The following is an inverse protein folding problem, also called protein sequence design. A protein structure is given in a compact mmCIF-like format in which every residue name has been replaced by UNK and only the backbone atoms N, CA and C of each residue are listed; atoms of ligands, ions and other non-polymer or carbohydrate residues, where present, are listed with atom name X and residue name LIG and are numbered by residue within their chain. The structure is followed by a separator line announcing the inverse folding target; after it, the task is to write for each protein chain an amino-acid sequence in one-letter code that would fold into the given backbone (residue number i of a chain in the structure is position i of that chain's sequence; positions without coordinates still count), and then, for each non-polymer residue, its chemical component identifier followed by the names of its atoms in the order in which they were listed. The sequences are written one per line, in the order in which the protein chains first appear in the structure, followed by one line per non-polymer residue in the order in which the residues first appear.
data_IF_365579017964
#
_entry.id   IF_365579017964
#
_cell.length_a   1.000
_cell.length_b   1.000
_cell.length_c   1.000
_cell.angle_alpha   90.00
_cell.angle_beta   90.00
_cell.angle_gamma   90.00
#
_symmetry.space_group_name_H-M   'P 1'
#
loop_
_entity.id
_entity.type
_entity.pdbx_description
1 polymer ?
#
# COMPACT_ATOMS: atom_id res chain seq x y z
N UNK A 1 -5.82 14.26 12.31
CA UNK A 1 -6.78 13.28 11.67
C UNK A 1 -8.14 14.27 11.26
N UNK A 2 -8.87 15.03 11.89
CA UNK A 2 -10.16 15.98 11.66
C UNK A 2 -10.01 17.27 11.06
N UNK A 3 -8.59 17.44 11.40
CA UNK A 3 -8.17 19.17 10.98
C UNK A 3 -7.27 18.79 9.60
N UNK A 4 -6.62 17.43 9.08
CA UNK A 4 -6.23 17.59 7.97
C UNK A 4 -7.23 16.93 7.03
N UNK A 5 -8.02 16.32 7.24
CA UNK A 5 -9.45 15.71 6.69
C UNK A 5 -9.80 17.33 5.85
N UNK A 6 -10.34 18.28 6.55
CA UNK A 6 -10.61 19.39 6.37
C UNK A 6 -9.25 20.50 5.97
N UNK A 7 -8.19 20.23 5.71
CA UNK A 7 -7.22 20.80 4.93
C UNK A 7 -7.02 19.95 3.98
N UNK A 8 -7.25 18.92 4.04
CA UNK A 8 -7.30 18.04 2.32
C UNK A 8 -8.58 18.10 1.54
N UNK A 9 -9.75 18.68 1.84
CA UNK A 9 -10.79 18.53 1.52
C UNK A 9 -11.03 19.89 0.81
N UNK A 10 -10.60 21.18 1.49
CA UNK A 10 -10.14 22.36 1.25
C UNK A 10 -9.49 22.33 -0.16
N UNK A 11 -8.46 21.69 -0.08
CA UNK A 11 -7.19 21.68 -1.04
C UNK A 11 -7.76 20.91 -2.70
N UNK A 12 -8.82 19.55 -2.62
CA UNK A 12 -9.23 19.32 -3.24
C UNK A 12 -10.32 20.14 -3.67
N UNK A 13 -11.31 20.70 -2.97
CA UNK A 13 -12.35 22.07 -3.50
C UNK A 13 -11.58 22.64 -4.20
N UNK A 14 -10.74 23.53 -3.82
CA UNK A 14 -9.69 24.55 -4.52
C UNK A 14 -9.53 24.23 -5.61
N UNK A 15 -9.22 22.73 -6.10
CA UNK A 15 -8.45 22.18 -7.27
C UNK A 15 -9.80 21.76 -8.19
N UNK A 16 -11.00 21.25 -7.53
CA UNK A 16 -11.90 21.16 -8.74
C UNK A 16 -12.27 22.48 -9.16
N UNK A 17 -12.69 23.58 -8.03
CA UNK A 17 -12.93 24.94 -8.74
C UNK A 17 -12.21 25.70 -9.79
N UNK A 18 -10.90 25.54 -9.88
CA UNK A 18 -9.59 25.89 -10.43
C UNK A 18 -9.70 24.99 -12.10
N UNK A 19 -10.40 23.61 -11.94
CA UNK A 19 -10.70 22.85 -13.13
C UNK A 19 -11.82 23.54 -13.91
N UNK A 20 -13.00 23.34 -12.86
CA UNK A 20 -14.29 23.45 -13.37
C UNK A 20 -15.08 24.65 -13.85
N UNK A 21 -14.34 25.90 -12.93
CA UNK A 21 -14.85 26.62 -12.66
C UNK A 21 -15.99 26.88 -11.45
N UNK A 22 -16.37 28.22 -10.81
CA UNK A 22 -17.13 28.45 -9.76
C UNK A 22 -16.25 28.42 -8.26
N UNK A 23 -17.28 27.76 -7.14
CA UNK A 23 -16.62 28.49 -5.58
C UNK A 23 -16.00 27.14 -4.81
N UNK A 24 -15.05 27.25 -4.48
CA UNK A 24 -14.34 25.94 -3.48
C UNK A 24 -15.95 25.07 -3.07
N UNK A 25 -16.10 26.19 -2.23
CA UNK A 25 -17.26 25.84 -1.31
C UNK A 25 -18.29 25.40 -1.97
N UNK A 26 -18.40 25.10 -3.42
CA UNK A 26 -19.36 23.84 -4.09
C UNK A 26 -19.11 23.30 -4.13
N UNK A 27 -17.66 22.64 -3.99
CA UNK A 27 -17.11 21.40 -4.26
C UNK A 27 -16.64 21.09 -2.61
N UNK A 28 -17.59 21.68 -1.87
CA UNK A 28 -16.39 20.71 -0.61
C UNK A 28 -17.01 20.07 -0.41
N UNK A 29 -18.47 19.47 -0.29
CA UNK A 29 -19.35 18.40 -0.01
C UNK A 29 -18.73 17.00 -0.74
N UNK A 30 -18.46 17.00 -1.92
CA UNK A 30 -17.77 16.01 -2.61
C UNK A 30 -16.13 15.91 -2.24
N UNK A 31 -15.55 17.03 -2.06
CA UNK A 31 -14.47 17.08 -1.48
C UNK A 31 -14.11 16.22 -0.08
N UNK A 32 -14.79 16.47 0.59
CA UNK A 32 -15.07 16.21 2.33
C UNK A 32 -15.27 14.70 2.08
N UNK A 33 -16.07 14.03 1.23
CA UNK A 33 -16.09 12.46 1.20
C UNK A 33 -14.89 12.07 0.63
N UNK A 34 -14.10 12.98 -0.36
CA UNK A 34 -12.79 12.51 -0.99
C UNK A 34 -11.58 12.26 -0.17
N UNK A 35 -11.79 13.41 1.28
CA UNK A 35 -10.91 13.47 1.95
C UNK A 35 -10.91 12.50 3.33
N UNK A 36 -12.42 12.27 3.55
CA UNK A 36 -12.90 11.17 4.55
C UNK A 36 -12.25 9.71 4.21
N UNK A 37 -12.92 9.68 2.96
CA UNK A 37 -12.14 8.07 2.39
C UNK A 37 -10.73 7.78 2.30
N UNK A 38 -10.10 8.97 1.97
CA UNK A 38 -8.38 8.92 1.92
C UNK A 38 -8.22 8.56 3.36
N UNK A 39 -8.55 9.22 4.12
CA UNK A 39 -8.45 9.18 5.80
C UNK A 39 -9.18 8.19 6.83
N UNK A 40 -9.90 7.18 6.07
CA UNK A 40 -10.35 6.16 6.50
C UNK A 40 -9.85 4.51 6.62
N UNK A 41 -8.43 4.67 5.78
CA UNK A 41 -7.57 3.49 5.38
C UNK A 41 -8.29 2.46 5.21
N UNK A 42 -7.77 1.05 4.94
CA UNK A 42 -8.16 -0.06 4.98
C UNK A 42 -9.45 -0.42 6.27
N UNK A 43 -10.56 -0.99 5.83
CA UNK A 43 -11.94 -1.45 6.59
C UNK A 43 -11.32 -2.92 6.90
N UNK A 44 -11.76 -3.47 8.23
CA UNK A 44 -11.32 -4.68 8.70
C UNK A 44 -11.87 -5.48 7.62
N UNK A 45 -12.48 -5.95 7.23
CA UNK A 45 -12.85 -6.21 5.63
C UNK A 45 -12.07 -6.93 4.41
N UNK A 46 -11.26 -5.31 4.34
CA UNK A 46 -10.06 -5.51 3.54
C UNK A 46 -8.75 -5.93 3.77
N UNK A 47 -8.35 -5.56 5.55
CA UNK A 47 -7.51 -6.40 5.81
C UNK A 47 -7.34 -7.65 6.02
N UNK A 48 -8.60 -8.46 6.06
CA UNK A 48 -8.69 -9.97 6.48
C UNK A 48 -8.62 -10.59 5.29
N UNK A 49 -9.03 -9.44 3.69
CA UNK A 49 -8.48 -9.80 2.21
C UNK A 49 -7.41 -9.88 2.07
N UNK A 50 -6.66 -8.95 2.26
CA UNK A 50 -5.20 -8.94 2.61
C UNK A 50 -4.63 -10.00 3.04
N UNK A 51 -4.69 -10.04 4.74
CA UNK A 51 -4.80 -11.44 5.42
C UNK A 51 -4.25 -12.75 4.61
N UNK A 52 -5.69 -13.06 4.07
CA UNK A 52 -5.93 -14.41 3.00
C UNK A 52 -4.72 -14.39 1.79
N UNK A 53 -4.55 -13.08 1.35
CA UNK A 53 -3.56 -13.38 0.28
C UNK A 53 -2.18 -13.32 0.81
N UNK A 54 -1.83 -13.61 1.97
CA UNK A 54 -0.45 -13.41 2.45
C UNK A 54 0.15 -12.94 3.17
N UNK A 55 -0.06 -11.49 3.60
CA UNK A 55 0.38 -10.70 4.29
C UNK A 55 -0.12 -10.75 6.03
N UNK A 56 1.24 -10.39 6.64
CA UNK A 56 0.91 -10.38 8.44
C UNK A 56 0.97 -9.23 8.30
N UNK A 57 -0.30 -8.86 9.56
CA UNK A 57 -0.41 -7.61 10.40
C UNK A 57 0.57 -7.61 11.35
N UNK A 58 1.12 -6.24 11.42
CA UNK A 58 2.18 -5.82 12.49
C UNK A 58 1.06 -4.37 12.96
N UNK A 59 0.97 -4.46 14.22
CA UNK A 59 0.71 -3.40 15.03
C UNK A 59 1.48 -2.66 16.33
N UNK A 60 2.02 -1.71 16.23
CA UNK A 60 2.37 -1.35 17.62
C UNK A 60 1.36 -1.16 18.91
N UNK A 61 1.66 -1.44 20.27
CA UNK A 61 0.70 -0.94 21.43
C UNK A 61 0.04 0.36 21.52
N UNK A 62 0.80 1.31 21.01
CA UNK A 62 0.26 2.74 20.95
C UNK A 62 -1.17 2.42 19.69
N UNK A 63 -0.64 1.68 18.92
CA UNK A 63 -1.61 1.87 17.44
C UNK A 63 -1.20 2.42 16.71
N UNK A 64 0.02 3.61 16.81
CA UNK A 64 0.40 4.70 15.93
C UNK A 64 0.81 3.55 14.56
N UNK A 65 1.05 2.73 14.56
CA UNK A 65 2.19 1.63 13.15
C UNK A 65 0.68 0.66 13.06
N UNK A 66 0.27 0.33 12.00
CA UNK A 66 -0.70 -0.80 11.59
C UNK A 66 -0.40 -0.88 10.19
N UNK A 67 0.76 -1.89 10.30
CA UNK A 67 0.96 -2.49 8.89
C UNK A 67 1.14 -3.49 8.41
N UNK A 68 0.36 -3.74 6.85
CA UNK A 68 0.34 -5.27 6.60
C UNK A 68 1.60 -5.32 5.89
N UNK A 69 2.46 -6.86 5.58
CA UNK A 69 3.73 -6.77 4.98
C UNK A 69 3.22 -7.86 4.08
N UNK A 70 4.14 -7.43 3.05
CA UNK A 70 3.81 -8.88 2.09
C UNK A 70 4.59 -9.96 2.81
N UNK A 71 4.23 -10.79 2.82
CA UNK A 71 4.39 -12.43 2.83
C UNK A 71 5.15 -13.23 1.77
N UNK A 72 6.15 -12.84 1.24
CA UNK A 72 6.80 -13.21 0.11
C UNK A 72 6.40 -15.54 -0.12
N UNK A 73 6.52 -16.15 1.02
CA UNK A 73 6.32 -17.12 0.92
C UNK A 73 5.16 -17.63 1.06
N UNK A 74 4.25 -16.91 1.47
CA UNK A 74 2.77 -17.05 1.77
C UNK A 74 1.68 -16.81 0.30
N UNK A 75 2.34 -15.69 0.14
CA UNK A 75 1.53 -15.02 -1.26
C UNK A 75 1.62 -15.66 -2.38
N UNK A 76 0.50 -15.96 -3.36
CA UNK A 76 0.19 -16.78 -4.17
C UNK A 76 1.68 -16.31 -5.35
N UNK A 77 2.21 -17.58 -6.33
CA UNK A 77 3.16 -17.15 -7.10
C UNK A 77 3.96 -16.46 -7.11
N UNK A 78 4.79 -16.58 -6.03
CA UNK A 78 5.77 -15.58 -6.14
C UNK A 78 7.18 -16.48 -5.27
N UNK A 79 7.24 -16.85 -3.82
CA UNK A 79 8.35 -17.43 -3.85
C UNK A 79 8.45 -18.54 -3.16
N UNK A 80 8.93 -19.49 -3.54
CA UNK A 80 8.91 -20.71 -3.09
C UNK A 80 9.39 -21.47 -3.19
N UNK A 81 10.58 -21.81 -1.92
CA UNK A 81 11.88 -22.78 -2.35
C UNK A 81 12.83 -22.68 -2.96
N UNK A 82 13.15 -21.06 -3.60
CA UNK A 82 14.23 -20.87 -4.46
C UNK A 82 13.34 -21.04 -5.90
N UNK A 83 12.54 -20.69 -6.11
CA UNK A 83 11.42 -20.48 -7.27
C UNK A 83 10.96 -18.98 -7.03
N UNK A 84 10.60 -18.10 -7.97
CA UNK A 84 10.29 -17.20 -8.46
C UNK A 84 8.61 -17.40 -9.48
N UNK A 85 7.66 -17.35 -8.95
CA UNK A 85 6.58 -17.63 -10.02
C UNK A 85 6.73 -18.83 -10.44
N UNK A 86 7.47 -19.88 -9.63
CA UNK A 86 7.72 -21.69 -10.55
C UNK A 86 8.67 -22.26 -10.84
N UNK A 87 9.73 -20.43 -11.79
CA UNK A 87 11.13 -20.77 -12.11
C UNK A 87 12.03 -20.76 -11.07
N UNK A 88 13.06 -21.69 -11.81
CA UNK A 88 14.39 -21.56 -10.48
C UNK A 88 14.96 -20.30 -10.78
N UNK A 89 15.43 -19.75 -9.57
CA UNK A 89 16.12 -18.14 -9.43
C UNK A 89 17.92 -18.67 -8.82
N UNK A 90 18.58 -17.76 -9.76
CA UNK A 90 19.87 -18.13 -8.53
C UNK A 90 20.01 -17.59 -7.26
N UNK A 91 20.63 -18.25 -6.20
CA UNK A 91 21.11 -17.94 -5.18
C UNK A 91 20.95 -16.52 -4.61
N UNK A 92 21.53 -15.92 -5.29
CA UNK A 92 21.60 -14.06 -5.42
C UNK A 92 20.47 -13.14 -5.33
N UNK A 93 19.46 -13.83 -6.34
CA UNK A 93 18.42 -13.47 -6.46
C UNK A 93 17.46 -13.50 -5.47
N UNK A 94 17.52 -14.79 -4.92
CA UNK A 94 16.75 -15.21 -3.86
C UNK A 94 17.09 -14.78 -2.64
N UNK A 95 18.46 -14.19 -2.58
CA UNK A 95 18.64 -13.07 -0.99
C UNK A 95 18.30 -11.64 -1.69
N UNK A 96 17.99 -11.29 -2.23
CA UNK A 96 17.66 -10.16 -2.68
C UNK A 96 16.27 -10.29 -2.45
N UNK A 97 15.35 -10.76 -2.64
CA UNK A 97 13.97 -10.46 -2.88
C UNK A 97 13.82 -10.62 -1.06
N UNK A 98 14.28 -11.51 -0.66
CA UNK A 98 13.99 -11.30 1.01
C UNK A 98 14.80 -10.46 1.76
N UNK A 99 15.53 -9.68 1.29
CA UNK A 99 16.13 -8.34 1.51
C UNK A 99 15.03 -7.00 1.21
N UNK A 100 14.37 -7.55 0.62
CA UNK A 100 12.92 -6.49 0.42
C UNK A 100 12.24 -6.14 1.22
N UNK A 101 11.36 -5.38 1.88
CA UNK A 101 10.32 -5.82 2.82
C UNK A 101 9.27 -4.86 2.05
N UNK A 102 7.94 -4.95 1.70
CA UNK A 102 6.60 -3.83 1.06
C UNK A 102 6.09 -4.32 2.14
N UNK A 103 4.92 -3.48 2.41
CA UNK A 103 3.95 -3.13 3.82
C UNK A 103 2.89 -1.60 2.95
N UNK A 104 1.79 -2.24 3.15
CA UNK A 104 0.71 -1.32 3.53
C UNK A 104 0.54 -0.85 4.85
N UNK A 105 0.25 0.82 4.98
CA UNK A 105 -0.34 1.04 6.03
C UNK A 105 -1.58 0.95 6.05
N UNK A 106 -2.13 0.24 7.09
CA UNK A 106 -4.08 -0.06 7.34
C UNK A 106 -4.70 1.50 7.45
N UNK A 107 -4.02 2.28 8.28
CA UNK A 107 -4.46 3.71 8.10
C UNK A 107 -4.67 4.63 7.37
N UNK A 108 -3.59 4.20 6.35
CA UNK A 108 -3.79 5.71 4.98
C UNK A 108 -3.96 4.70 3.51
N UNK A 109 -3.41 3.44 3.56
CA UNK A 109 -3.92 2.37 2.57
C UNK A 109 -2.35 2.68 1.53
N UNK A 110 -1.43 3.23 2.08
CA UNK A 110 -0.18 3.89 1.54
C UNK A 110 0.85 2.61 1.25
N UNK A 111 1.52 2.63 0.20
CA UNK A 111 2.42 1.16 0.02
C UNK A 111 3.69 2.02 0.41
N UNK A 112 4.56 1.22 1.04
CA UNK A 112 6.18 1.56 1.38
C UNK A 112 6.62 0.46 1.58
N UNK A 113 7.54 0.56 1.01
CA UNK A 113 8.86 -0.33 0.88
C UNK A 113 10.23 -0.32 1.67
N UNK A 114 11.78 -1.22 1.56
CA UNK A 114 12.64 -1.03 2.25
C UNK A 114 13.27 -2.21 1.81
N UNK A 115 14.42 -1.70 1.26
CA UNK A 115 15.64 -2.99 1.21
C UNK A 115 16.92 -2.97 1.76
N UNK A 116 17.04 -3.76 3.01
CA UNK A 116 18.41 -3.52 3.67
C UNK A 116 19.35 -3.66 2.97
N UNK A 117 20.00 -3.95 1.76
CA UNK A 117 21.08 -3.58 0.90
C UNK A 117 20.43 -3.38 -1.03
N UNK A 118 21.05 -2.46 -1.28
CA UNK A 118 20.79 -2.71 -2.90
C UNK A 118 21.78 -3.08 -3.66
N UNK A 119 21.88 -4.02 -4.88
CA UNK A 119 22.01 -4.74 -6.00
C UNK A 119 20.99 -4.66 -6.76
N UNK A 120 21.92 -5.25 -8.48
CA UNK A 120 21.09 -5.42 -9.13
C UNK A 120 19.76 -6.04 -9.27
N UNK A 121 19.78 -7.15 -8.55
CA UNK A 121 18.44 -7.64 -8.22
C UNK A 121 17.61 -7.47 -6.98
N UNK A 122 17.84 -6.62 -6.21
CA UNK A 122 17.18 -5.62 -5.30
C UNK A 122 16.48 -4.64 -6.38
N UNK A 123 17.03 -4.21 -7.46
CA UNK A 123 16.22 -3.08 -8.32
C UNK A 123 15.51 -3.80 -9.18
N UNK A 124 15.74 -4.99 -9.92
CA UNK A 124 14.76 -5.92 -10.05
C UNK A 124 13.67 -6.57 -9.75
N UNK A 125 13.69 -7.14 -8.36
CA UNK A 125 12.45 -7.76 -7.99
C UNK A 125 11.61 -6.53 -6.94
N UNK A 126 12.34 -5.68 -6.59
CA UNK A 126 11.82 -4.25 -5.68
C UNK A 126 10.46 -3.64 -6.48
N UNK A 127 10.42 -3.44 -7.54
CA UNK A 127 9.28 -2.85 -8.64
C UNK A 127 8.04 -4.10 -8.77
N UNK A 128 8.55 -5.59 -8.73
CA UNK A 128 7.68 -6.65 -9.32
C UNK A 128 6.82 -7.07 -7.54
N UNK A 129 7.75 -6.71 -6.46
CA UNK A 129 7.06 -6.65 -4.97
C UNK A 129 6.07 -6.09 -5.15
N UNK A 130 6.26 -4.91 -5.61
CA UNK A 130 5.62 -3.62 -5.19
C UNK A 130 3.82 -3.52 -5.85
N UNK A 131 4.28 -3.51 -7.36
CA UNK A 131 3.53 -3.98 -8.27
C UNK A 131 2.17 -5.22 -8.38
N UNK A 132 2.97 -6.19 -7.11
CA UNK A 132 1.93 -7.19 -6.64
C UNK A 132 0.88 -6.48 -5.84
N UNK A 133 1.90 -5.92 -4.58
CA UNK A 133 0.78 -5.42 -3.61
C UNK A 133 -0.11 -4.16 -4.11
N UNK A 134 0.16 -3.41 -5.48
CA UNK A 134 -0.68 -2.32 -5.53
C UNK A 134 -2.05 -3.08 -6.31
N UNK A 135 -1.63 -4.46 -7.03
CA UNK A 135 -2.45 -4.92 -7.50
C UNK A 135 -3.67 -5.91 -6.64
N UNK A 136 -2.77 -6.41 -5.58
CA UNK A 136 -3.63 -6.73 -4.88
C UNK A 136 -4.63 -5.77 -3.81
N UNK A 137 -3.94 -4.57 -3.68
CA UNK A 137 -4.87 -3.57 -2.76
C UNK A 137 -6.00 -2.64 -3.70
N UNK A 138 -5.54 -3.16 -5.23
CA UNK A 138 -7.10 -2.30 -6.38
C UNK A 138 -8.20 -3.43 -6.59
N UNK A 139 -7.98 -4.77 -6.29
CA UNK A 139 -8.69 -5.99 -6.17
C UNK A 139 -9.76 -6.28 -5.28
N UNK A 140 -9.51 -5.19 -3.89
CA UNK A 140 -10.09 -5.39 -3.16
C UNK A 140 -10.69 -3.63 -2.42
N UNK A 141 -10.68 -2.76 -3.46
CA UNK A 141 -11.33 -1.38 -3.28
C UNK A 141 -12.62 -1.57 -4.14
#
# INVERSE_FOLDING_TARGET
MMKEVMCKAWEIAKKAAKKFGGKAIEYIGGALKMAWEAAKGLTEKQINSLVSKGYNRWTTDDGERDRLYLNIYKHANMFHYGKWNGEEIFPAEQRAIKAVKVWIDAKTGEISHQATYVNRYVDQYKPLLIDAVKADLASIK
#
